data_IF_196974265196
#
_entry.id   IF_196974265196
#
_cell.length_a   1.000
_cell.length_b   1.000
_cell.length_c   1.000
_cell.angle_alpha   90.00
_cell.angle_beta   90.00
_cell.angle_gamma   90.00
#
_symmetry.space_group_name_H-M   'P 1'
#
loop_
_entity.id
_entity.type
_entity.pdbx_description
1 polymer ?
#
# COMPACT_ATOMS: atom_id res chain seq x y z
N UNK A 1 11.00 15.54 -67.15
CA UNK A 1 12.55 15.88 -67.22
C UNK A 1 12.30 17.61 -66.03
N UNK A 2 13.06 17.98 -65.68
CA UNK A 2 13.08 18.86 -64.73
C UNK A 2 13.93 19.80 -65.12
N UNK A 3 13.77 21.07 -65.40
CA UNK A 3 14.93 22.05 -64.94
C UNK A 3 14.30 23.16 -63.54
N UNK A 4 15.08 23.21 -62.44
CA UNK A 4 16.30 24.01 -61.76
C UNK A 4 16.12 25.40 -62.18
N UNK A 5 16.33 26.50 -61.45
CA UNK A 5 16.99 26.67 -59.85
C UNK A 5 17.11 27.71 -59.93
N UNK A 6 16.81 28.45 -58.47
CA UNK A 6 17.42 29.58 -57.82
C UNK A 6 16.49 30.44 -56.51
N UNK A 7 16.98 29.76 -55.05
CA UNK A 7 17.69 30.22 -54.17
C UNK A 7 17.61 31.71 -53.41
N UNK A 8 17.08 31.78 -52.47
CA UNK A 8 17.53 32.74 -51.78
C UNK A 8 17.64 32.66 -50.63
N UNK A 9 18.93 32.01 -49.66
CA UNK A 9 19.97 31.99 -48.55
C UNK A 9 19.38 33.47 -47.64
N UNK A 10 19.35 33.72 -46.69
CA UNK A 10 19.83 33.18 -45.35
C UNK A 10 19.20 33.64 -44.28
N UNK A 11 18.76 33.23 -42.86
CA UNK A 11 18.83 33.62 -41.80
C UNK A 11 19.20 32.91 -41.05
N UNK A 12 20.03 31.65 -40.79
CA UNK A 12 20.58 30.56 -39.48
C UNK A 12 21.08 31.38 -38.47
N UNK A 13 19.93 31.43 -37.58
CA UNK A 13 20.92 31.06 -36.31
C UNK A 13 20.19 30.04 -35.16
N UNK A 14 20.68 28.75 -35.55
CA UNK A 14 21.46 27.50 -34.84
C UNK A 14 20.76 27.67 -33.76
N UNK A 15 20.23 26.16 -33.70
CA UNK A 15 20.69 24.59 -32.87
C UNK A 15 21.41 24.74 -31.60
N UNK A 16 20.98 24.27 -30.90
CA UNK A 16 21.05 23.47 -29.67
C UNK A 16 20.41 22.59 -29.85
N UNK A 17 20.30 21.51 -30.54
CA UNK A 17 18.98 20.37 -29.61
C UNK A 17 20.41 19.10 -28.98
N UNK A 18 19.80 19.21 -27.94
CA UNK A 18 19.76 18.09 -26.28
C UNK A 18 19.16 17.43 -26.19
N UNK A 19 19.12 16.36 -26.98
CA UNK A 19 17.99 14.89 -26.68
C UNK A 19 18.75 14.37 -25.31
N UNK A 20 18.49 14.53 -24.39
CA UNK A 20 18.06 13.35 -23.33
C UNK A 20 17.12 13.42 -22.56
N UNK A 21 16.20 11.69 -23.03
CA UNK A 21 15.22 11.98 -21.54
C UNK A 21 15.35 11.58 -19.91
N UNK A 22 14.64 12.56 -19.46
CA UNK A 22 14.60 11.81 -17.72
C UNK A 22 13.23 12.60 -17.43
N UNK A 23 12.35 11.64 -17.51
CA UNK A 23 11.11 11.46 -16.85
C UNK A 23 11.14 11.17 -15.60
N UNK A 24 11.16 12.73 -15.04
CA UNK A 24 11.40 12.89 -13.67
C UNK A 24 9.76 13.47 -13.55
N UNK A 25 8.90 12.57 -13.16
CA UNK A 25 7.68 12.43 -12.72
C UNK A 25 7.77 12.67 -11.28
N UNK A 26 8.12 13.96 -10.48
CA UNK A 26 7.90 13.89 -9.02
C UNK A 26 6.84 13.75 -8.90
N UNK A 27 6.49 12.34 -8.47
CA UNK A 27 5.63 11.22 -7.44
C UNK A 27 5.62 12.28 -6.33
N UNK A 28 4.70 13.05 -5.68
CA UNK A 28 4.75 13.72 -3.94
C UNK A 28 3.95 12.44 -4.04
N UNK A 29 4.49 11.92 -3.11
CA UNK A 29 3.72 10.66 -2.33
C UNK A 29 2.84 10.79 -1.00
N UNK A 30 2.78 12.17 -1.24
CA UNK A 30 2.34 12.75 0.25
C UNK A 30 0.95 13.73 0.03
N UNK A 31 -0.09 13.49 -1.50
CA UNK A 31 -0.86 14.40 -1.37
C UNK A 31 -1.87 12.87 -2.22
N UNK A 32 -1.52 11.87 -2.35
CA UNK A 32 -2.96 11.01 -2.73
C UNK A 32 -3.27 9.90 -1.62
N UNK A 33 -3.12 10.62 -0.42
CA UNK A 33 -3.61 10.01 0.89
C UNK A 33 -4.83 10.91 1.40
N UNK A 34 -5.84 10.70 0.62
CA UNK A 34 -7.32 11.77 1.38
C UNK A 34 -7.46 11.94 2.09
N UNK A 35 -6.69 12.48 3.23
CA UNK A 35 -7.26 12.57 4.82
C UNK A 35 -7.36 14.36 4.81
N UNK A 36 -7.11 15.19 3.96
CA UNK A 36 -7.43 16.58 4.10
C UNK A 36 -7.85 16.76 2.69
N UNK A 37 -8.72 17.05 2.49
CA UNK A 37 -9.22 18.13 1.40
C UNK A 37 -9.79 19.24 1.81
N UNK A 38 -8.55 20.45 1.53
CA UNK A 38 -9.04 21.99 1.61
C UNK A 38 -10.19 22.02 0.77
N UNK A 39 -11.10 22.29 0.84
CA UNK A 39 -12.08 23.41 0.49
C UNK A 39 -13.71 23.45 1.42
N UNK A 40 -13.62 25.01 1.70
CA UNK A 40 -14.62 25.56 2.17
C UNK A 40 -14.78 25.48 3.97
N UNK A 41 -14.65 26.25 4.56
CA UNK A 41 -15.40 26.21 6.16
C UNK A 41 -16.83 26.10 6.41
N UNK A 42 -17.06 25.16 5.85
CA UNK A 42 -18.17 23.91 6.56
C UNK A 42 -17.82 23.56 7.79
N UNK A 43 -18.20 23.75 9.12
CA UNK A 43 -18.37 23.47 10.85
C UNK A 43 -18.74 21.98 10.13
N UNK A 44 -17.74 21.06 10.70
CA UNK A 44 -18.04 19.70 10.19
C UNK A 44 -19.14 19.31 11.46
N UNK A 45 -19.97 18.73 11.13
CA UNK A 45 -21.22 18.30 12.11
C UNK A 45 -20.49 17.48 13.24
N UNK A 46 -20.96 17.32 14.51
CA UNK A 46 -20.56 16.52 15.63
C UNK A 46 -20.70 14.85 15.18
N UNK A 47 -21.58 14.30 14.25
CA UNK A 47 -21.86 13.20 14.08
C UNK A 47 -20.76 12.95 12.95
N UNK A 48 -20.08 13.55 12.04
CA UNK A 48 -19.15 13.38 11.17
C UNK A 48 -17.55 13.16 11.81
N UNK A 49 -17.65 14.59 13.18
CA UNK A 49 -16.44 14.03 14.21
C UNK A 49 -16.36 13.07 14.31
N UNK A 50 -17.24 12.07 15.18
CA UNK A 50 -17.75 10.77 16.04
C UNK A 50 -17.42 10.09 14.92
N UNK A 51 -18.15 10.03 13.41
CA UNK A 51 -17.53 8.93 13.01
C UNK A 51 -15.72 8.70 12.43
N UNK A 52 -15.46 9.80 12.47
CA UNK A 52 -13.87 10.39 11.62
C UNK A 52 -13.12 9.89 13.21
N UNK A 53 -13.50 9.98 13.80
CA UNK A 53 -12.82 9.66 14.95
C UNK A 53 -12.49 7.97 15.17
N UNK A 54 -14.62 7.48 15.04
CA UNK A 54 -14.31 5.99 15.38
C UNK A 54 -13.37 5.34 13.64
N UNK A 55 -13.08 5.95 12.93
CA UNK A 55 -12.59 5.44 11.74
C UNK A 55 -10.67 5.36 12.07
N UNK A 56 -10.45 6.48 12.60
CA UNK A 56 -9.07 6.87 13.15
C UNK A 56 -8.98 5.67 13.92
N UNK A 57 -9.37 5.89 15.01
CA UNK A 57 -9.26 4.44 15.96
C UNK A 57 -9.23 2.92 16.11
N UNK A 58 -10.23 2.56 14.91
CA UNK A 58 -10.11 1.23 14.18
C UNK A 58 -8.94 0.95 13.23
N UNK A 59 -8.40 2.40 12.36
CA UNK A 59 -7.20 2.26 11.92
C UNK A 59 -6.23 2.27 12.25
N UNK A 60 -5.90 2.91 13.40
CA UNK A 60 -4.64 2.89 14.56
C UNK A 60 -4.53 1.36 15.46
N UNK A 61 -6.00 0.68 15.74
CA UNK A 61 -5.89 -0.27 15.81
C UNK A 61 -5.69 -1.52 15.14
N UNK A 62 -5.91 -1.48 13.87
CA UNK A 62 -5.47 -2.37 12.50
C UNK A 62 -3.89 -2.22 12.77
N UNK A 63 -3.71 -1.23 12.90
CA UNK A 63 -1.57 -0.72 12.38
C UNK A 63 -1.37 -1.30 13.56
N UNK A 64 -1.64 -1.14 15.03
CA UNK A 64 -0.64 -1.50 15.90
C UNK A 64 -0.70 -3.73 15.90
N UNK A 65 -1.83 -3.73 14.79
CA UNK A 65 -2.00 -5.58 14.38
C UNK A 65 -0.96 -6.03 13.59
N UNK A 66 -0.89 -5.10 12.86
CA UNK A 66 0.58 -5.24 11.59
C UNK A 66 1.44 -4.99 12.00
N UNK A 67 1.84 -4.05 13.14
CA UNK A 67 3.33 -3.68 13.37
C UNK A 67 3.65 -5.01 14.51
N UNK A 68 2.98 -5.67 15.28
CA UNK A 68 2.84 -6.75 16.05
C UNK A 68 3.01 -8.10 15.23
N UNK A 69 2.68 -8.22 13.86
CA UNK A 69 2.81 -9.01 13.06
C UNK A 69 4.21 -8.74 12.37
N UNK A 70 4.74 -7.49 12.01
CA UNK A 70 5.90 -7.61 11.45
C UNK A 70 6.98 -7.88 12.30
N UNK A 71 6.51 -7.74 13.97
CA UNK A 71 7.95 -7.66 14.50
C UNK A 71 8.34 -9.22 14.84
N UNK A 72 6.64 -10.27 15.24
CA UNK A 72 6.60 -11.37 14.73
C UNK A 72 7.49 -12.23 13.93
N UNK A 73 6.91 -12.11 12.52
CA UNK A 73 8.38 -12.29 11.63
C UNK A 73 9.70 -12.31 11.33
N UNK A 74 9.73 -10.62 11.84
CA UNK A 74 11.37 -10.50 11.67
C UNK A 74 11.87 -11.26 12.82
N UNK A 75 11.46 -11.90 13.86
CA UNK A 75 11.54 -12.56 15.00
C UNK A 75 12.23 -13.66 14.73
N UNK A 76 10.74 -14.61 13.74
CA UNK A 76 11.11 -15.93 12.94
C UNK A 76 12.31 -15.98 12.02
N UNK A 77 12.16 -14.80 11.38
CA UNK A 77 13.45 -14.92 10.47
C UNK A 77 14.89 -14.64 11.47
N UNK A 78 15.15 -14.28 12.36
CA UNK A 78 16.16 -14.63 13.03
C UNK A 78 16.48 -15.61 13.87
N UNK A 79 15.43 -16.55 13.83
CA UNK A 79 15.22 -17.63 14.49
C UNK A 79 15.39 -18.79 13.15
N UNK A 80 15.29 -18.87 12.07
CA UNK A 80 15.52 -19.20 11.00
C UNK A 80 16.98 -19.24 10.47
N UNK A 81 17.50 -18.04 10.59
CA UNK A 81 18.92 -17.14 10.51
C UNK A 81 19.55 -18.72 11.38
N UNK A 82 19.39 -18.47 12.59
CA UNK A 82 19.91 -19.30 13.39
C UNK A 82 20.20 -20.68 12.96
N UNK A 83 18.99 -21.48 12.86
CA UNK A 83 19.00 -22.53 12.66
C UNK A 83 19.64 -22.93 11.34
N UNK A 84 19.55 -21.84 10.26
CA UNK A 84 20.98 -22.28 9.17
C UNK A 84 22.42 -22.18 9.23
N UNK A 85 22.38 -21.34 10.51
CA UNK A 85 24.31 -20.69 10.90
C UNK A 85 24.36 -22.17 11.27
N UNK A 86 23.57 -23.09 12.26
CA UNK A 86 23.56 -24.29 12.91
C UNK A 86 24.04 -25.68 11.77
N UNK A 87 23.12 -25.65 10.84
CA UNK A 87 23.46 -26.36 10.05
C UNK A 87 24.88 -26.10 9.14
N UNK A 88 25.20 -25.20 8.96
CA UNK A 88 26.33 -24.58 8.09
C UNK A 88 27.96 -24.81 8.96
N UNK A 89 27.75 -24.42 9.99
CA UNK A 89 28.50 -24.44 11.13
C UNK A 89 28.68 -25.31 12.44
N UNK A 90 27.87 -26.11 12.24
CA UNK A 90 27.90 -26.90 13.37
C UNK A 90 27.98 -26.42 14.85
N UNK A 91 26.57 -25.08 14.91
CA UNK A 91 26.76 -24.42 16.23
C UNK A 91 25.46 -25.23 16.94
N UNK A 92 25.10 -24.30 17.98
CA UNK A 92 23.54 -24.44 18.41
C UNK A 92 23.24 -23.45 19.13
N UNK A 93 23.07 -22.23 17.96
CA UNK A 93 22.44 -20.93 18.13
C UNK A 93 21.18 -20.97 18.48
N UNK A 94 20.64 -21.70 17.55
CA UNK A 94 18.94 -22.30 17.15
C UNK A 94 18.34 -22.10 18.80
N UNK A 95 19.18 -22.90 19.64
CA UNK A 95 18.31 -23.17 21.35
C UNK A 95 17.75 -22.16 22.38
N UNK A 96 18.63 -21.33 21.75
CA UNK A 96 18.03 -19.67 22.63
C UNK A 96 16.97 -18.87 21.77
N UNK A 97 16.64 -19.65 20.87
CA UNK A 97 15.38 -18.94 20.35
C UNK A 97 13.94 -19.84 21.17
N UNK A 98 12.60 -19.07 20.91
CA UNK A 98 11.56 -20.02 21.12
C UNK A 98 11.33 -20.43 20.04
N UNK A 99 9.92 -21.38 19.89
CA UNK A 99 9.78 -22.04 18.99
C UNK A 99 8.99 -21.16 18.52
N UNK A 100 9.13 -20.85 16.85
CA UNK A 100 8.21 -20.19 16.21
C UNK A 100 7.68 -20.84 15.25
N UNK A 101 7.17 -21.83 15.36
CA UNK A 101 7.16 -22.77 14.15
C UNK A 101 5.18 -22.19 13.41
N UNK A 102 4.62 -21.61 14.68
CA UNK A 102 3.56 -21.15 14.24
C UNK A 102 3.66 -19.75 14.13
N UNK A 103 4.46 -19.08 14.11
CA UNK A 103 4.28 -17.58 13.75
C UNK A 103 4.28 -17.10 12.47
N UNK A 104 4.49 -18.04 11.80
CA UNK A 104 3.85 -17.42 10.27
C UNK A 104 2.45 -17.90 10.36
N UNK A 105 1.76 -18.67 10.86
CA UNK A 105 0.30 -19.01 10.53
C UNK A 105 -0.55 -17.86 11.69
N UNK A 106 0.21 -17.44 12.92
CA UNK A 106 -0.21 -16.23 13.53
C UNK A 106 -0.19 -14.80 12.92
N UNK A 107 0.91 -14.90 12.35
CA UNK A 107 1.56 -13.32 11.28
C UNK A 107 0.16 -13.26 10.50
N UNK A 108 0.00 -13.84 9.36
CA UNK A 108 -0.78 -14.49 8.64
C UNK A 108 -2.79 -14.17 8.90
N UNK A 109 -2.78 -14.39 9.98
CA UNK A 109 -3.98 -14.48 10.41
C UNK A 109 -4.03 -13.15 10.63
N UNK A 110 -3.42 -12.20 11.74
CA UNK A 110 -3.38 -11.34 11.88
C UNK A 110 -3.60 -9.79 10.61
N UNK A 111 -2.66 -9.93 10.16
CA UNK A 111 -2.76 -9.56 8.55
C UNK A 111 -4.36 -9.88 7.78
N UNK A 112 -4.90 -10.90 7.39
CA UNK A 112 -5.99 -10.86 6.99
C UNK A 112 -7.22 -10.29 8.08
N UNK A 113 -6.91 -10.05 9.40
CA UNK A 113 -7.65 -9.27 10.24
C UNK A 113 -7.44 -8.01 10.03
N UNK A 114 -6.60 -7.60 9.94
CA UNK A 114 -6.05 -6.07 9.69
C UNK A 114 -6.42 -5.35 8.44
N UNK A 115 -6.35 -6.69 7.56
CA UNK A 115 -7.06 -6.29 5.56
C UNK A 115 -8.15 -6.00 6.07
N UNK A 116 -8.97 -7.04 6.38
CA UNK A 116 -10.30 -7.15 6.60
C UNK A 116 -11.01 -5.63 7.57
N UNK A 117 -10.37 -5.14 8.19
CA UNK A 117 -10.57 -3.78 8.85
C UNK A 117 -10.50 -2.26 7.98
N UNK A 118 -9.34 -2.63 7.11
CA UNK A 118 -9.41 -1.66 6.13
C UNK A 118 -10.29 -1.61 4.98
N UNK A 119 -10.53 -2.86 4.59
CA UNK A 119 -11.59 -3.40 3.47
C UNK A 119 -13.08 -2.71 3.87
N UNK A 120 -13.42 -2.74 5.26
CA UNK A 120 -14.82 -2.96 5.97
C UNK A 120 -14.66 -0.74 6.24
N UNK A 121 -13.29 -0.20 6.00
CA UNK A 121 -13.45 1.15 6.18
C UNK A 121 -13.47 1.62 4.68
N UNK A 122 -12.75 0.82 4.14
CA UNK A 122 -13.42 1.59 2.31
C UNK A 122 -14.20 1.66 1.49
N UNK A 123 -15.46 0.37 2.34
CA UNK A 123 -16.69 0.36 2.12
C UNK A 123 -17.51 1.20 2.66
N UNK A 124 -17.36 1.63 3.74
CA UNK A 124 -18.07 2.65 3.94
C UNK A 124 -17.53 4.19 3.69
N UNK A 125 -16.17 4.01 3.30
CA UNK A 125 -16.27 5.39 2.72
C UNK A 125 -16.46 5.81 0.78
N UNK A 126 -16.84 4.44 0.67
CA UNK A 126 -17.16 4.23 -0.51
C UNK A 126 -18.55 4.62 -0.95
N UNK A 127 -19.49 4.09 0.29
CA UNK A 127 -20.84 4.03 0.52
C UNK A 127 -21.59 5.56 0.60
N UNK A 128 -20.48 6.23 1.16
CA UNK A 128 -20.71 7.68 1.92
C UNK A 128 -20.63 8.34 0.41
N UNK A 129 -19.52 8.26 -0.11
CA UNK A 129 -19.09 9.22 -1.29
C UNK A 129 -20.09 9.13 -2.05
N UNK A 130 -20.59 7.38 -2.61
CA UNK A 130 -22.01 7.35 -3.46
C UNK A 130 -23.32 8.00 -3.20
N UNK A 131 -23.12 7.84 -1.79
CA UNK A 131 -24.68 8.83 -1.06
C UNK A 131 -24.34 10.76 -0.93
N UNK A 132 -23.40 11.30 -1.28
CA UNK A 132 -23.08 12.61 -1.53
C UNK A 132 -23.27 12.64 -3.03
N UNK A 133 -23.08 11.88 -3.94
CA UNK A 133 -23.15 11.91 -5.25
C UNK A 133 -22.05 12.76 -6.35
N UNK A 134 -21.22 12.95 -5.19
CA UNK A 134 -19.69 13.79 -5.81
C UNK A 134 -18.82 12.69 -6.89
N UNK A 135 -19.06 12.36 -7.93
CA UNK A 135 -18.30 11.83 -8.92
C UNK A 135 -16.71 11.44 -8.40
N UNK A 136 -15.90 12.75 -8.25
CA UNK A 136 -14.65 12.53 -7.82
C UNK A 136 -14.43 11.57 -6.23
N UNK A 137 -15.62 12.19 -5.37
CA UNK A 137 -15.12 11.30 -4.25
C UNK A 137 -15.37 9.92 -4.71
N UNK A 138 -16.51 9.57 -5.19
CA UNK A 138 -16.94 8.07 -5.55
C UNK A 138 -15.64 7.49 -6.25
N UNK A 139 -14.68 8.18 -7.33
CA UNK A 139 -13.86 7.65 -7.73
C UNK A 139 -12.80 7.28 -7.11
N UNK A 140 -12.39 8.43 -6.15
CA UNK A 140 -11.33 8.15 -5.21
C UNK A 140 -11.39 6.45 -4.39
N UNK A 141 -12.49 7.17 -3.69
CA UNK A 141 -13.37 5.81 -2.94
C UNK A 141 -12.85 4.59 -3.20
N UNK A 142 -13.81 4.77 -4.82
CA UNK A 142 -13.96 3.36 -5.31
C UNK A 142 -12.08 2.88 -5.91
N UNK A 143 -11.22 3.46 -6.37
CA UNK A 143 -9.85 3.13 -6.22
C UNK A 143 -9.60 2.21 -4.46
N UNK A 144 -10.13 3.36 -3.55
CA UNK A 144 -9.53 2.84 -2.44
C UNK A 144 -10.05 1.09 -1.98
N UNK A 145 -10.98 1.15 -2.36
CA UNK A 145 -12.61 0.03 -2.49
C UNK A 145 -11.76 -1.12 -3.21
N UNK A 146 -11.35 -0.98 -4.08
CA UNK A 146 -10.55 -2.11 -4.78
C UNK A 146 -9.05 -2.61 -4.59
N UNK A 147 -8.43 -1.59 -4.17
CA UNK A 147 -7.02 -2.03 -3.49
C UNK A 147 -7.55 -2.19 -2.29
N UNK A 148 -7.92 -2.00 -1.13
CA UNK A 148 -8.64 -3.04 0.00
C UNK A 148 -9.07 -4.60 0.05
N UNK A 149 -10.32 -4.61 -1.11
CA UNK A 149 -10.33 -5.70 -1.34
C UNK A 149 -8.93 -6.85 -2.10
N UNK A 150 -8.56 -6.36 -3.12
CA UNK A 150 -7.20 -6.85 -3.54
C UNK A 150 -6.34 -7.21 -2.39
N UNK A 151 -5.96 -6.60 -1.61
CA UNK A 151 -4.97 -6.87 -0.14
C UNK A 151 -6.11 -7.84 0.88
N UNK A 152 -7.12 -7.85 1.10
CA UNK A 152 -8.27 -8.41 2.01
C UNK A 152 -8.00 -9.97 1.32
N UNK A 153 -8.38 -10.12 -0.13
CA UNK A 153 -8.72 -11.81 -1.45
C UNK A 153 -6.73 -12.18 -0.53
N UNK A 154 -5.94 -11.21 -1.02
CA UNK A 154 -4.41 -12.03 -1.22
C UNK A 154 -4.39 -12.64 0.43
N UNK A 155 -4.36 -11.80 1.38
CA UNK A 155 -4.20 -12.14 2.43
C UNK A 155 -4.97 -13.74 2.72
N UNK A 156 -6.32 -14.08 2.42
CA UNK A 156 -7.35 -14.94 2.73
C UNK A 156 -6.69 -16.05 1.89
N UNK A 157 -6.10 -16.04 0.58
CA UNK A 157 -5.43 -17.03 0.04
C UNK A 157 -4.42 -16.97 0.50
N UNK A 158 -3.70 -16.58 1.26
CA UNK A 158 -2.29 -16.88 2.26
C UNK A 158 -2.68 -17.94 3.14
N UNK A 159 -3.62 -17.43 3.98
CA UNK A 159 -4.31 -17.88 4.88
C UNK A 159 -4.70 -19.58 4.52
N UNK A 160 -5.33 -19.45 3.28
CA UNK A 160 -5.25 -21.17 2.80
C UNK A 160 -4.60 -21.80 2.51
N UNK A 161 -3.28 -21.45 1.83
CA UNK A 161 -2.09 -22.18 1.73
C UNK A 161 -1.57 -22.50 2.22
N UNK A 162 -1.45 -21.56 3.85
CA UNK A 162 -0.64 -22.08 4.85
C UNK A 162 -1.09 -23.32 5.36
N UNK A 163 -2.96 -23.03 5.90
CA UNK A 163 -3.07 -23.99 6.41
C UNK A 163 -3.19 -25.69 5.27
N UNK A 164 -2.85 -25.39 4.44
CA UNK A 164 -2.93 -26.55 3.24
C UNK A 164 -1.64 -27.48 3.67
N UNK A 165 -0.56 -26.32 3.92
CA UNK A 165 1.08 -26.77 4.14
C UNK A 165 0.96 -27.68 5.47
N UNK A 166 0.22 -27.29 6.60
CA UNK A 166 0.10 -27.78 7.45
C UNK A 166 -0.66 -29.36 8.01
N UNK A 167 -1.54 -30.18 6.21
CA UNK A 167 -1.31 -31.08 7.18
C UNK A 167 -1.05 -31.93 5.73
#
# INVERSE_FOLDING_TARGET
MKPKKRYKEDNLQNKNIENTDENSVEIDFEEDLGFISEEEEGTETPEELLYNLNVLEQSIDATKVIILADLLNLYRLYSARATTRDTLYNTNESENYIDTSNFLTITIVMFTYASGIFFDIADRALQRAISSGDQNRISIARKAYWAALLIFISSIITVSAVDLSHR
#
